data_IF_165648043216
#
_entry.id   IF_165648043216
#
_cell.length_a   1.000
_cell.length_b   1.000
_cell.length_c   1.000
_cell.angle_alpha   90.00
_cell.angle_beta   90.00
_cell.angle_gamma   90.00
#
_symmetry.space_group_name_H-M   'P 1'
#
loop_
_entity.id
_entity.type
_entity.pdbx_description
1 polymer ?
#
# COMPACT_ATOMS: atom_id res chain seq x y z
N UNK A 1 36.04 15.99 -35.39
CA UNK A 1 34.67 15.73 -34.63
C UNK A 1 34.27 14.33 -34.71
N UNK A 2 34.59 14.02 -33.88
CA UNK A 2 34.29 12.31 -33.46
C UNK A 2 32.73 12.57 -32.53
N UNK A 3 31.50 12.14 -32.98
CA UNK A 3 30.61 11.89 -31.99
C UNK A 3 30.66 11.43 -30.86
N UNK A 4 31.06 11.38 -30.14
CA UNK A 4 30.66 9.85 -28.90
C UNK A 4 29.54 9.84 -28.98
N UNK A 5 28.83 8.71 -28.85
CA UNK A 5 27.54 7.62 -29.27
C UNK A 5 27.30 7.61 -27.27
N UNK A 6 26.74 8.23 -26.35
CA UNK A 6 26.66 7.73 -25.24
C UNK A 6 25.61 6.45 -24.76
N UNK A 7 25.69 5.40 -25.25
CA UNK A 7 24.74 4.44 -25.16
C UNK A 7 24.15 4.21 -23.36
N UNK A 8 22.99 4.82 -23.35
CA UNK A 8 22.57 4.48 -22.12
C UNK A 8 21.84 2.90 -21.82
N UNK A 9 22.85 1.99 -21.32
CA UNK A 9 22.34 0.82 -20.66
C UNK A 9 21.39 0.88 -19.86
N UNK A 10 20.14 0.44 -20.55
CA UNK A 10 19.18 -0.06 -19.54
C UNK A 10 19.34 -1.05 -19.25
N UNK A 11 19.45 -1.30 -17.74
CA UNK A 11 19.96 -2.38 -16.81
C UNK A 11 18.44 -2.61 -16.59
N UNK A 12 17.84 -3.77 -17.52
CA UNK A 12 16.51 -4.00 -17.14
C UNK A 12 17.33 -5.43 -15.92
N UNK A 13 17.31 -5.07 -14.53
CA UNK A 13 16.45 -6.22 -13.76
C UNK A 13 15.80 -7.36 -14.01
N UNK A 14 16.05 -8.35 -14.65
CA UNK A 14 15.49 -9.73 -14.95
C UNK A 14 15.07 -10.18 -13.08
N UNK A 15 13.79 -9.97 -12.66
CA UNK A 15 13.55 -10.36 -11.42
C UNK A 15 13.46 -12.19 -11.27
N UNK A 16 14.19 -12.07 -10.57
CA UNK A 16 14.06 -13.89 -10.45
C UNK A 16 12.65 -14.63 -9.96
N UNK A 17 12.27 -14.50 -10.58
CA UNK A 17 11.02 -15.15 -10.64
C UNK A 17 9.84 -15.23 -11.92
N UNK A 18 10.10 -16.08 -12.57
CA UNK A 18 9.39 -16.75 -13.49
C UNK A 18 7.74 -17.29 -12.49
N UNK A 19 7.37 -15.95 -12.31
CA UNK A 19 5.74 -16.32 -11.63
C UNK A 19 4.84 -17.66 -12.49
N UNK A 20 4.83 -18.41 -11.82
CA UNK A 20 3.72 -19.91 -12.20
C UNK A 20 3.01 -18.61 -12.38
N UNK A 21 1.86 -18.95 -14.04
CA UNK A 21 0.84 -18.57 -14.46
C UNK A 21 -0.38 -18.28 -13.76
N UNK A 22 -0.76 -17.45 -13.45
CA UNK A 22 -1.90 -17.33 -12.67
C UNK A 22 -3.43 -17.80 -13.03
N UNK A 23 -4.06 -18.10 -12.35
CA UNK A 23 -4.97 -19.23 -12.78
C UNK A 23 -6.06 -17.57 -12.88
N UNK A 24 -6.80 -17.93 -14.06
CA UNK A 24 -8.11 -16.62 -14.77
C UNK A 24 -9.20 -17.15 -13.73
N UNK A 25 -9.69 -16.32 -13.29
CA UNK A 25 -11.27 -16.26 -12.59
C UNK A 25 -11.88 -15.20 -12.23
N UNK A 26 -13.10 -15.34 -12.18
CA UNK A 26 -14.42 -13.97 -11.67
C UNK A 26 -13.91 -13.57 -10.09
N UNK A 27 -14.49 -12.91 -9.44
CA UNK A 27 -14.54 -12.41 -8.37
C UNK A 27 -14.57 -13.29 -7.05
N UNK A 28 -14.13 -12.77 -6.25
CA UNK A 28 -14.05 -13.60 -4.81
C UNK A 28 -14.98 -12.71 -3.70
N UNK A 29 -15.75 -13.88 -3.59
CA UNK A 29 -17.06 -13.06 -2.30
C UNK A 29 -17.28 -13.62 -1.13
N UNK A 30 -16.02 -13.16 -0.44
CA UNK A 30 -16.52 -13.64 0.89
C UNK A 30 -17.76 -12.60 1.88
N UNK A 31 -18.74 -13.11 2.28
CA UNK A 31 -19.65 -12.16 2.95
C UNK A 31 -19.62 -12.54 4.18
N UNK A 32 -19.61 -13.73 4.78
CA UNK A 32 -19.52 -14.64 5.97
C UNK A 32 -18.63 -15.54 5.94
N UNK A 33 -18.27 -15.89 6.87
CA UNK A 33 -17.23 -17.33 7.20
C UNK A 33 -17.74 -18.70 6.44
N UNK A 34 -19.14 -18.99 6.00
CA UNK A 34 -19.59 -20.12 5.13
C UNK A 34 -18.97 -19.85 4.13
N UNK A 35 -18.62 -19.16 3.35
CA UNK A 35 -18.19 -18.47 2.09
C UNK A 35 -16.53 -18.69 1.83
N UNK A 36 -15.75 -18.78 2.56
CA UNK A 36 -14.14 -19.59 2.87
C UNK A 36 -14.42 -21.18 2.33
N UNK A 37 -14.97 -20.97 1.02
CA UNK A 37 -14.61 -22.76 0.23
C UNK A 37 -13.72 -22.98 -1.00
N UNK A 38 -13.38 -24.16 -1.56
CA UNK A 38 -12.48 -24.09 -2.82
C UNK A 38 -13.28 -23.13 -3.85
N UNK A 39 -14.62 -23.39 -4.01
CA UNK A 39 -15.10 -22.99 -5.27
C UNK A 39 -15.08 -21.32 -4.70
N UNK A 40 -14.76 -20.82 -4.25
CA UNK A 40 -14.87 -19.23 -3.69
C UNK A 40 -13.38 -18.92 -3.99
N UNK A 41 -12.64 -19.61 -3.97
CA UNK A 41 -11.18 -19.35 -4.52
C UNK A 41 -10.18 -19.52 -2.86
N UNK A 42 -10.85 -20.56 -1.90
CA UNK A 42 -9.46 -20.35 -1.04
C UNK A 42 -9.16 -21.84 -1.34
N UNK A 43 -7.69 -21.89 -1.66
CA UNK A 43 -7.22 -22.69 -2.02
C UNK A 43 -6.30 -23.87 -0.87
N UNK A 44 -6.53 -23.30 0.64
CA UNK A 44 -6.28 -24.01 1.33
C UNK A 44 -6.71 -23.57 2.75
N UNK A 45 -6.13 -24.20 4.32
CA UNK A 45 -6.48 -23.38 5.53
C UNK A 45 -7.40 -23.56 5.90
N UNK A 46 -7.83 -23.34 7.01
CA UNK A 46 -9.06 -23.68 8.19
C UNK A 46 -9.50 -22.42 9.04
N UNK A 47 -8.90 -21.60 8.95
CA UNK A 47 -9.14 -20.38 9.52
C UNK A 47 -8.80 -20.23 10.70
N UNK A 48 -7.33 -20.90 11.16
CA UNK A 48 -7.05 -21.03 12.34
C UNK A 48 -5.83 -19.87 12.77
N UNK A 49 -5.15 -19.48 13.68
CA UNK A 49 -4.17 -18.53 13.98
C UNK A 49 -2.62 -18.96 13.02
N UNK A 50 -2.22 -20.20 13.00
CA UNK A 50 -1.53 -21.13 12.51
C UNK A 50 -1.23 -21.82 11.36
N UNK A 51 -2.92 -21.00 10.51
CA UNK A 51 -3.62 -21.97 9.40
C UNK A 51 -4.67 -21.35 8.37
N UNK A 52 -4.31 -20.48 8.69
CA UNK A 52 -4.80 -19.42 8.09
C UNK A 52 -5.57 -19.56 6.59
N UNK A 53 -6.99 -19.65 6.75
CA UNK A 53 -7.60 -19.44 4.80
C UNK A 53 -6.88 -18.59 3.88
N UNK A 54 -6.18 -19.46 2.81
CA UNK A 54 -5.72 -18.85 1.64
C UNK A 54 -5.90 -19.01 0.25
N UNK A 55 -6.27 -17.25 0.11
CA UNK A 55 -6.73 -17.14 -1.40
C UNK A 55 -5.40 -16.75 -1.85
N UNK A 56 -4.75 -17.24 -3.30
CA UNK A 56 -3.27 -17.10 -3.71
C UNK A 56 -3.16 -17.78 -5.24
N UNK A 57 -2.86 -17.15 -5.92
CA UNK A 57 -2.27 -17.50 -7.23
C UNK A 57 -3.71 -17.23 -8.32
N UNK A 58 -4.22 -16.17 -7.84
CA UNK A 58 -5.39 -16.46 -8.62
C UNK A 58 -5.28 -14.74 -9.83
N UNK A 59 -5.85 -14.91 -10.92
CA UNK A 59 -5.84 -13.03 -11.58
C UNK A 59 -7.54 -13.35 -12.22
N UNK A 60 -7.92 -11.67 -11.62
CA UNK A 60 -9.45 -11.26 -11.22
C UNK A 60 -9.20 -10.04 -12.64
N UNK A 61 -10.02 -10.26 -13.40
CA UNK A 61 -9.87 -9.34 -14.70
C UNK A 61 -11.28 -9.32 -14.89
N UNK A 62 -12.60 -9.34 -14.42
CA UNK A 62 -13.57 -9.14 -14.66
C UNK A 62 -14.14 -7.41 -14.44
N UNK A 63 -13.68 -6.79 -15.75
CA UNK A 63 -13.95 -5.29 -16.25
C UNK A 63 -15.43 -5.29 -15.59
N UNK A 64 -15.31 -3.86 -14.60
CA UNK A 64 -17.26 -3.42 -14.03
C UNK A 64 -18.10 -4.62 -12.97
N UNK A 65 -17.14 -5.67 -12.56
CA UNK A 65 -17.65 -6.38 -11.29
C UNK A 65 -16.87 -5.24 -10.02
N UNK A 66 -18.26 -5.29 -9.25
CA UNK A 66 -18.11 -4.51 -7.95
C UNK A 66 -16.82 -4.72 -7.40
N UNK A 67 -15.77 -5.67 -6.79
CA UNK A 67 -15.20 -6.14 -6.16
C UNK A 67 -13.79 -7.18 -6.97
N UNK A 68 -13.21 -7.18 -7.21
CA UNK A 68 -12.07 -8.14 -7.36
C UNK A 68 -12.22 -9.27 -6.13
N UNK A 69 -11.60 -8.38 -4.99
CA UNK A 69 -12.01 -9.80 -3.68
C UNK A 69 -12.38 -8.94 -2.58
N UNK A 70 -13.62 -9.49 -2.12
CA UNK A 70 -14.48 -8.84 -0.82
C UNK A 70 -14.14 -10.13 0.28
N UNK A 71 -13.78 -9.69 1.41
CA UNK A 71 -13.39 -10.19 2.58
C UNK A 71 -14.30 -9.18 3.78
N UNK A 72 -15.44 -9.81 4.44
CA UNK A 72 -16.32 -9.30 4.73
C UNK A 72 -17.06 -9.84 6.25
N UNK A 73 -16.85 -9.24 7.53
CA UNK A 73 -17.58 -9.39 8.57
C UNK A 73 -17.07 -11.23 9.64
N UNK A 74 -15.37 -11.28 9.21
CA UNK A 74 -14.83 -12.25 9.76
C UNK A 74 -13.58 -11.90 10.66
N UNK A 75 -13.05 -12.49 11.62
CA UNK A 75 -12.17 -12.72 12.18
C UNK A 75 -11.28 -13.62 12.41
N UNK A 76 -11.88 -14.93 11.25
CA UNK A 76 -10.84 -15.82 11.09
C UNK A 76 -9.58 -15.22 10.29
N UNK A 77 -8.40 -15.77 10.51
CA UNK A 77 -7.56 -15.26 9.53
C UNK A 77 -7.23 -15.37 8.14
N UNK A 78 -7.16 -14.74 7.80
CA UNK A 78 -7.28 -14.94 5.98
C UNK A 78 -5.72 -14.21 5.28
N UNK A 79 -5.41 -14.54 4.50
CA UNK A 79 -4.06 -14.32 3.43
C UNK A 79 -4.68 -14.27 2.29
N UNK A 80 -4.28 -13.40 1.54
CA UNK A 80 -4.77 -12.80 0.31
C UNK A 80 -3.03 -12.83 -0.48
N UNK A 81 -2.85 -13.91 -1.05
CA UNK A 81 -1.30 -13.59 -1.86
C UNK A 81 -1.11 -13.82 -3.17
N UNK A 82 -0.26 -12.89 -3.99
CA UNK A 82 0.22 -13.37 -5.03
C UNK A 82 -1.28 -12.98 -6.50
N UNK A 83 -1.90 -12.49 -5.67
CA UNK A 83 -3.30 -12.38 -6.95
C UNK A 83 -2.76 -10.87 -7.51
N UNK A 84 -3.43 -11.40 -8.61
CA UNK A 84 -3.35 -10.08 -9.97
C UNK A 84 -4.72 -9.74 -10.05
N UNK A 85 -5.26 -8.14 -9.66
CA UNK A 85 -6.43 -7.78 -10.00
C UNK A 85 -6.32 -6.52 -10.84
N UNK A 86 -7.70 -6.51 -11.74
CA UNK A 86 -7.27 -5.08 -13.21
C UNK A 86 -9.17 -5.31 -13.01
N UNK A 87 -9.03 -3.64 -12.62
CA UNK A 87 -10.88 -3.24 -13.29
C UNK A 87 -11.61 -2.99 -12.12
N UNK A 88 -11.43 -3.28 -11.11
CA UNK A 88 -12.84 -3.32 -10.33
C UNK A 88 -13.27 -1.90 -9.92
N UNK A 89 -14.65 -2.05 -9.98
CA UNK A 89 -15.38 -0.70 -10.45
C UNK A 89 -15.81 -0.28 -8.69
N UNK A 90 -15.51 -0.92 -7.79
CA UNK A 90 -15.94 -0.45 -6.56
C UNK A 90 -14.27 -0.39 -5.57
N UNK A 91 -13.69 -1.41 -5.34
CA UNK A 91 -12.61 -1.77 -5.21
C UNK A 91 -12.14 -3.10 -5.46
N UNK A 92 -10.73 -2.79 -5.76
CA UNK A 92 -9.68 -4.24 -6.33
C UNK A 92 -9.54 -5.51 -4.95
N UNK A 93 -9.57 -5.03 -3.65
CA UNK A 93 -9.64 -5.50 -2.73
C UNK A 93 -10.53 -4.75 -1.37
N UNK A 94 -11.61 -5.27 -0.96
CA UNK A 94 -12.13 -4.78 0.13
C UNK A 94 -12.32 -5.98 1.15
N UNK A 95 -11.90 -5.25 2.46
CA UNK A 95 -12.11 -5.77 3.70
C UNK A 95 -12.68 -4.86 4.54
N UNK A 96 -13.96 -5.68 4.83
CA UNK A 96 -14.83 -4.57 5.41
C UNK A 96 -15.55 -5.43 6.70
N UNK A 97 -15.29 -4.72 8.04
CA UNK A 97 -15.58 -5.11 9.43
C UNK A 97 -15.02 -6.82 9.43
N UNK A 98 -13.61 -6.60 9.51
CA UNK A 98 -13.03 -7.71 9.46
C UNK A 98 -11.48 -7.75 10.29
N UNK A 99 -11.05 -9.10 10.82
CA UNK A 99 -10.14 -8.75 11.72
C UNK A 99 -8.90 -9.96 11.22
N UNK A 100 -7.44 -9.20 11.10
CA UNK A 100 -6.66 -10.21 10.92
C UNK A 100 -6.57 -11.30 9.55
N UNK A 101 -6.11 -10.05 8.69
CA UNK A 101 -6.46 -10.25 7.19
C UNK A 101 -4.61 -9.76 7.05
N UNK A 102 -4.20 -10.48 6.29
CA UNK A 102 -2.96 -10.10 5.95
C UNK A 102 -3.37 -10.40 4.26
N UNK A 103 -2.38 -9.44 3.58
CA UNK A 103 -2.73 -8.96 1.99
C UNK A 103 -1.16 -8.92 1.77
N UNK A 104 -0.63 -9.90 0.69
CA UNK A 104 1.09 -9.83 0.31
C UNK A 104 0.94 -10.34 -1.44
N UNK A 105 2.63 -9.49 -1.42
CA UNK A 105 2.59 -9.75 -2.74
C UNK A 105 1.22 -9.79 -3.92
N UNK A 106 0.76 -8.97 -3.76
CA UNK A 106 -0.27 -8.48 -4.44
C UNK A 106 0.00 -7.52 -5.94
N UNK A 107 -1.11 -7.84 -6.72
CA UNK A 107 -1.23 -6.64 -8.08
C UNK A 107 -2.47 -6.10 -7.98
N UNK A 108 -3.14 -4.57 -7.37
CA UNK A 108 -3.80 -4.56 -8.02
C UNK A 108 -4.22 -3.23 -8.78
N UNK A 109 -5.01 -2.91 -10.07
CA UNK A 109 -4.80 -1.70 -11.03
C UNK A 109 -5.78 -1.24 -11.80
N UNK A 110 -5.98 -0.18 -12.00
CA UNK A 110 -6.86 0.12 -12.73
C UNK A 110 -8.49 -0.04 -12.14
N UNK A 111 -8.32 0.08 -10.75
CA UNK A 111 -9.85 0.10 -10.11
C UNK A 111 -9.65 1.39 -9.71
N UNK A 112 -11.38 1.99 -9.28
CA UNK A 112 -11.53 2.98 -8.50
C UNK A 112 -11.14 3.21 -7.01
N UNK A 113 -11.23 2.25 -5.98
CA UNK A 113 -10.09 1.54 -5.10
C UNK A 113 -9.64 0.76 -5.26
N UNK A 114 -8.22 0.75 -5.39
CA UNK A 114 -6.85 -0.09 -5.22
C UNK A 114 -7.80 -1.10 -3.65
N UNK A 115 -7.17 -0.59 -2.90
CA UNK A 115 -7.25 -1.97 -1.83
C UNK A 115 -8.03 -0.90 -0.53
N UNK A 116 -9.40 -1.58 -0.10
CA UNK A 116 -10.25 -0.51 1.00
C UNK A 116 -10.53 -1.18 2.19
N UNK A 117 -9.94 -0.71 3.09
CA UNK A 117 -9.96 -1.43 4.56
C UNK A 117 -10.84 -0.45 5.39
N UNK A 118 -12.08 -1.27 5.74
CA UNK A 118 -13.05 -0.04 6.25
C UNK A 118 -13.87 -0.82 7.81
N UNK A 119 -13.66 -0.69 8.76
CA UNK A 119 -14.18 -0.59 10.24
C UNK A 119 -13.08 -2.00 10.63
N UNK A 120 -11.91 -2.52 10.08
CA UNK A 120 -11.10 -3.16 10.32
C UNK A 120 -10.18 -3.07 11.12
N UNK A 121 -9.43 -3.96 12.03
CA UNK A 121 -8.19 -4.12 13.22
C UNK A 121 -7.44 -5.42 12.34
N UNK A 122 -5.95 -5.07 12.74
CA UNK A 122 -4.86 -6.02 12.89
C UNK A 122 -5.26 -6.38 11.29
N UNK A 123 -4.71 -5.74 10.54
CA UNK A 123 -4.52 -5.97 8.80
C UNK A 123 -3.41 -5.03 8.34
N UNK A 124 -2.86 -6.51 8.10
CA UNK A 124 -1.22 -6.36 7.36
C UNK A 124 -1.01 -6.43 5.88
N UNK A 125 -0.55 -5.21 5.18
CA UNK A 125 -0.08 -5.03 3.78
C UNK A 125 0.91 -5.08 3.56
N UNK A 126 1.75 -5.99 2.71
CA UNK A 126 3.26 -5.94 2.43
C UNK A 126 3.13 -6.15 1.00
N UNK A 127 4.52 -5.90 0.73
CA UNK A 127 5.08 -6.26 -0.88
C UNK A 127 4.44 -5.89 -1.99
N UNK A 128 3.06 -4.83 -1.60
CA UNK A 128 2.26 -4.78 -2.90
C UNK A 128 2.22 -4.14 -3.46
N UNK A 129 1.71 -4.28 -4.92
CA UNK A 129 1.89 -2.95 -5.86
C UNK A 129 0.64 -2.32 -6.07
N UNK A 130 0.15 -0.94 -5.93
CA UNK A 130 -1.10 -0.68 -6.54
C UNK A 130 -1.09 0.52 -7.51
N UNK A 131 -1.71 0.35 -8.76
CA UNK A 131 -1.09 1.68 -9.53
C UNK A 131 -2.27 1.85 -10.35
N UNK A 132 -2.42 3.10 -10.97
CA UNK A 132 -3.81 3.37 -11.22
C UNK A 132 -5.22 3.71 -11.22
N UNK A 133 -5.33 3.25 -9.97
CA UNK A 133 -6.37 3.72 -9.48
C UNK A 133 -6.48 5.35 -9.09
N UNK A 134 -7.63 5.72 -8.44
CA UNK A 134 -8.42 6.59 -8.37
C UNK A 134 -7.85 6.94 -6.56
N UNK A 135 -8.19 5.97 -6.00
CA UNK A 135 -7.71 5.97 -4.37
C UNK A 135 -6.89 4.79 -4.18
N UNK A 136 -5.83 4.75 -4.31
CA UNK A 136 -4.97 3.58 -4.38
C UNK A 136 -5.05 2.40 -2.83
N UNK A 137 -4.90 3.31 -1.88
CA UNK A 137 -4.93 2.60 -0.77
C UNK A 137 -5.95 3.78 0.34
N UNK A 138 -7.10 3.01 0.66
CA UNK A 138 -8.12 3.72 1.87
C UNK A 138 -8.47 3.00 2.94
N UNK A 139 -7.90 3.89 3.97
CA UNK A 139 -8.56 3.17 5.37
C UNK A 139 -9.70 4.16 5.75
N UNK A 140 -10.82 3.33 6.14
CA UNK A 140 -11.61 4.09 6.81
C UNK A 140 -12.42 3.42 8.36
N UNK A 141 -12.10 4.39 9.53
CA UNK A 141 -12.70 3.90 10.95
C UNK A 141 -11.45 2.68 11.73
N UNK A 142 -10.39 2.47 11.04
CA UNK A 142 -9.52 1.12 10.84
C UNK A 142 -8.72 1.52 12.33
N UNK A 143 -8.03 0.32 12.78
CA UNK A 143 -6.75 1.08 13.59
C UNK A 143 -6.21 -0.44 13.40
N UNK A 144 -5.01 -0.29 14.25
CA UNK A 144 -3.93 -1.48 14.16
C UNK A 144 -3.86 -2.07 12.87
N UNK A 145 -3.15 -0.84 11.84
CA UNK A 145 -2.65 -1.30 10.57
C UNK A 145 -1.16 -1.71 10.21
N UNK A 146 -0.87 -2.15 9.58
CA UNK A 146 0.90 -2.52 9.26
C UNK A 146 0.59 -2.37 7.97
N UNK A 147 1.16 -1.24 7.22
CA UNK A 147 2.05 -1.30 5.38
C UNK A 147 3.02 -0.97 5.36
N UNK A 148 3.56 -2.13 4.70
CA UNK A 148 5.20 -2.40 4.54
C UNK A 148 5.63 -2.52 3.26
N UNK A 149 6.41 -1.99 2.50
CA UNK A 149 7.20 -2.28 1.07
C UNK A 149 6.12 -2.48 0.29
N UNK A 150 5.16 -0.95 0.13
CA UNK A 150 4.05 -0.91 -0.39
C UNK A 150 4.71 -0.16 -2.03
N UNK A 151 4.50 -0.32 -3.00
CA UNK A 151 4.69 0.27 -4.53
C UNK A 151 3.18 0.93 -4.65
N UNK A 152 3.42 2.39 -4.72
CA UNK A 152 1.88 2.92 -4.86
C UNK A 152 2.06 3.94 -6.32
N UNK A 153 1.18 3.92 -7.14
CA UNK A 153 1.63 4.83 -8.48
C UNK A 153 0.48 4.79 -9.28
N UNK A 154 1.05 6.68 -9.72
CA UNK A 154 0.22 6.70 -10.81
C UNK A 154 -1.57 6.96 -10.25
N UNK A 155 -2.33 7.53 -9.07
CA UNK A 155 -3.05 7.39 -8.32
C UNK A 155 -3.54 8.99 -8.30
N UNK A 156 -4.45 8.94 -7.95
CA UNK A 156 -5.17 10.49 -7.47
C UNK A 156 -4.78 10.57 -6.03
N UNK A 157 -5.05 9.60 -5.08
CA UNK A 157 -4.45 9.89 -3.65
C UNK A 157 -4.11 8.24 -3.38
N UNK A 158 -2.79 8.28 -3.03
CA UNK A 158 -2.10 7.03 -2.97
C UNK A 158 -2.37 6.71 -1.65
N UNK A 159 -2.06 6.69 -1.00
CA UNK A 159 -3.13 6.22 0.54
C UNK A 159 -3.38 7.59 1.29
N UNK A 160 -4.90 6.82 1.58
CA UNK A 160 -6.06 7.93 2.68
C UNK A 160 -6.11 7.46 3.90
N UNK A 161 -5.97 7.91 4.52
CA UNK A 161 -6.53 7.29 6.10
C UNK A 161 -7.76 8.63 6.80
N UNK A 162 -8.86 7.92 6.42
CA UNK A 162 -10.18 8.44 7.36
C UNK A 162 -10.26 8.23 9.00
N UNK A 163 -10.27 8.95 9.97
CA UNK A 163 -10.66 8.47 11.15
C UNK A 163 -9.88 6.74 11.48
N UNK A 164 -8.85 6.97 11.07
CA UNK A 164 -8.02 5.47 11.40
C UNK A 164 -6.73 5.89 11.96
N UNK A 165 -6.30 4.82 13.21
CA UNK A 165 -5.47 5.33 14.25
C UNK A 165 -4.51 4.03 14.42
N UNK A 166 -3.17 4.32 15.10
CA UNK A 166 -2.50 3.33 15.44
C UNK A 166 -1.59 2.54 13.80
N UNK A 167 -2.30 3.11 12.33
CA UNK A 167 -1.04 2.57 11.74
C UNK A 167 0.37 2.86 11.62
N UNK A 168 0.92 1.74 11.02
CA UNK A 168 2.06 1.89 10.63
C UNK A 168 2.40 1.98 9.18
N UNK A 169 3.13 3.14 8.50
CA UNK A 169 3.48 3.06 6.72
C UNK A 169 5.14 3.35 7.28
N UNK A 170 5.65 2.28 6.51
CA UNK A 170 6.92 1.88 6.35
C UNK A 170 7.57 1.45 4.58
N UNK A 171 8.82 1.53 4.56
CA UNK A 171 9.54 1.19 3.32
C UNK A 171 8.92 1.01 2.37
N UNK A 172 7.76 1.86 1.85
CA UNK A 172 6.76 2.22 0.84
C UNK A 172 6.77 3.16 0.12
N UNK A 173 7.16 3.27 -1.36
CA UNK A 173 7.30 4.09 -2.38
C UNK A 173 5.94 4.30 -3.16
N UNK A 174 5.78 6.27 -3.27
CA UNK A 174 4.28 6.60 -3.58
C UNK A 174 4.93 7.43 -5.08
N UNK A 175 4.54 7.04 -6.15
CA UNK A 175 5.29 7.60 -7.31
C UNK A 175 4.45 8.01 -8.47
N UNK A 176 4.38 9.01 -8.90
CA UNK A 176 3.59 9.81 -9.78
C UNK A 176 1.90 9.88 -9.16
N UNK A 177 1.85 10.18 -7.72
CA UNK A 177 0.69 10.13 -7.04
C UNK A 177 0.03 11.50 -7.30
N UNK A 178 -1.30 12.29 -7.50
CA UNK A 178 -1.61 13.66 -7.51
C UNK A 178 -1.20 14.28 -5.98
N UNK A 179 -1.77 13.23 -5.12
CA UNK A 179 -1.93 13.01 -3.57
C UNK A 179 -0.82 12.09 -3.15
N UNK A 180 0.33 11.71 -2.53
CA UNK A 180 0.94 11.04 -1.98
C UNK A 180 0.22 10.53 -1.00
N UNK A 181 0.16 10.37 0.34
CA UNK A 181 -0.69 9.96 1.38
C UNK A 181 -1.53 11.36 2.12
N UNK A 182 -2.37 11.19 2.58
CA UNK A 182 -3.40 12.00 3.22
C UNK A 182 -4.27 11.75 4.50
N UNK A 183 -4.03 12.15 5.47
CA UNK A 183 -4.58 11.64 7.07
C UNK A 183 -5.57 13.41 7.38
N UNK A 184 -6.55 12.57 7.62
CA UNK A 184 -7.96 13.40 8.09
C UNK A 184 -9.22 13.02 9.21
N UNK A 185 -9.83 13.63 9.18
CA UNK A 185 -11.36 13.42 10.10
C UNK A 185 -10.45 13.06 11.38
N UNK A 186 -9.85 13.25 12.18
CA UNK A 186 -9.16 12.52 13.18
C UNK A 186 -8.29 11.58 13.55
N UNK A 187 -7.67 11.35 12.09
CA UNK A 187 -6.60 10.30 11.44
C UNK A 187 -5.11 10.87 12.60
N UNK A 188 -4.98 10.29 13.72
CA UNK A 188 -4.23 10.57 14.87
C UNK A 188 -3.12 9.39 15.10
N UNK A 189 -2.42 9.46 16.03
CA UNK A 189 -1.72 8.49 16.48
C UNK A 189 -0.93 6.84 15.16
N UNK A 190 -0.69 7.80 13.83
CA UNK A 190 -0.08 7.52 13.10
C UNK A 190 1.26 7.06 12.92
N UNK A 191 2.22 6.39 12.95
CA UNK A 191 3.97 6.25 12.35
C UNK A 191 4.29 5.72 10.68
N UNK A 192 4.22 6.91 10.32
CA UNK A 192 5.02 6.91 8.79
C UNK A 192 6.36 7.51 8.58
N UNK A 193 7.54 6.72 8.58
CA UNK A 193 9.24 6.38 8.21
C UNK A 193 9.29 5.78 7.21
N UNK A 194 10.62 6.05 6.55
CA UNK A 194 10.83 5.44 6.08
C UNK A 194 10.76 4.53 4.81
N UNK A 195 9.68 6.00 3.89
CA UNK A 195 9.12 6.11 2.62
C UNK A 195 9.50 6.97 1.65
N UNK A 196 9.36 6.74 0.49
CA UNK A 196 10.02 7.40 -0.58
C UNK A 196 8.53 8.52 -1.50
N UNK A 197 8.42 9.49 -1.19
CA UNK A 197 7.63 10.18 -2.02
C UNK A 197 8.25 10.70 -3.60
N UNK A 198 8.08 9.86 -4.50
CA UNK A 198 8.65 10.77 -6.42
C UNK A 198 7.92 11.15 -6.97
N UNK A 199 8.36 12.34 -7.21
CA UNK A 199 7.15 12.42 -8.55
C UNK A 199 5.65 13.11 -8.21
N UNK A 200 5.36 13.10 -6.67
CA UNK A 200 3.86 12.93 -6.50
C UNK A 200 3.74 14.69 -6.79
N UNK A 201 2.60 15.25 -6.65
CA UNK A 201 2.05 16.77 -7.37
C UNK A 201 1.91 17.43 -5.61
N UNK A 202 1.30 16.41 -4.92
CA UNK A 202 1.65 17.16 -3.31
C UNK A 202 2.06 15.34 -2.35
N UNK A 203 3.27 15.67 -1.59
CA UNK A 203 3.87 14.60 -1.29
C UNK A 203 2.76 14.40 0.07
N UNK A 204 2.00 14.77 0.90
CA UNK A 204 1.55 14.25 2.06
C UNK A 204 0.56 15.48 2.38
N UNK A 205 -0.02 15.29 2.99
CA UNK A 205 -1.16 16.45 3.70
C UNK A 205 -1.68 15.64 5.22
N UNK A 206 -1.49 15.73 6.40
CA UNK A 206 -2.04 16.09 7.11
C UNK A 206 -2.99 17.07 7.90
N UNK A 207 -3.91 16.60 9.25
CA UNK A 207 -4.93 17.35 9.94
C UNK A 207 -3.71 17.71 11.55
N UNK A 208 -2.80 16.90 11.35
CA UNK A 208 -2.16 16.46 12.77
C UNK A 208 -2.73 15.43 13.89
N UNK A 209 -1.13 15.14 14.72
CA UNK A 209 -1.12 14.35 15.54
C UNK A 209 -0.80 13.00 15.08
N UNK A 210 0.29 13.52 14.17
CA UNK A 210 0.61 12.16 13.66
C UNK A 210 2.09 12.29 13.56
N UNK A 211 3.45 11.06 13.62
CA UNK A 211 5.09 10.84 13.59
C UNK A 211 5.18 10.83 12.48
N UNK A 212 5.76 12.01 11.60
CA UNK A 212 6.65 11.13 10.15
C UNK A 212 7.98 11.14 10.34
N UNK A 213 8.43 10.78 11.61
CA UNK A 213 10.05 9.96 12.09
C UNK A 213 9.53 9.28 13.16
N UNK A 214 10.42 8.13 13.13
CA UNK A 214 10.85 7.41 14.61
C UNK A 214 11.83 8.12 15.60
N UNK A 215 12.20 9.37 15.41
CA UNK A 215 13.25 9.81 16.07
C UNK A 215 14.40 9.70 16.04
N UNK A 216 14.91 8.87 14.74
CA UNK A 216 16.02 9.28 14.34
C UNK A 216 15.84 9.05 12.69
N UNK A 217 14.95 8.58 12.14
CA UNK A 217 15.28 8.78 10.96
C UNK A 217 13.49 9.56 10.04
N UNK A 218 13.10 10.01 9.18
CA UNK A 218 12.08 10.21 8.36
C UNK A 218 11.59 9.86 7.14
N UNK A 219 11.23 10.49 6.20
CA UNK A 219 10.78 9.79 5.00
C UNK A 219 11.81 10.41 4.12
N UNK A 220 11.57 10.59 2.46
CA UNK A 220 12.34 10.87 1.33
C UNK A 220 10.92 11.79 0.58
N UNK A 221 11.67 13.08 1.00
CA UNK A 221 11.04 14.04 0.06
C UNK A 221 11.66 14.09 -1.19
N UNK A 222 11.07 14.34 -2.68
CA UNK A 222 11.74 14.84 -4.23
C UNK A 222 11.92 15.97 -3.91
N UNK A 223 12.91 16.83 -4.68
CA UNK A 223 12.86 18.20 -4.53
C UNK A 223 12.69 18.99 -3.21
N UNK A 224 13.00 18.44 -1.74
CA UNK A 224 12.84 18.70 -0.60
C UNK A 224 15.05 18.87 -0.60
N UNK A 225 15.48 20.12 -0.30
CA UNK A 225 16.64 19.91 0.26
C UNK A 225 17.08 21.10 1.18
N UNK A 226 17.68 20.93 2.25
CA UNK A 226 18.73 21.22 3.26
C UNK A 226 19.87 20.87 3.20
N UNK A 227 21.02 21.14 4.55
CA UNK A 227 21.66 21.17 4.61
C UNK A 227 22.15 19.69 5.11
N UNK A 228 22.92 18.72 5.11
CA UNK A 228 23.24 17.41 6.16
C UNK A 228 25.19 17.66 6.36
N UNK A 229 25.00 18.68 7.39
CA UNK A 229 26.44 18.99 7.52
C UNK A 229 27.15 17.97 8.68
N UNK A 230 26.40 16.99 9.39
CA UNK A 230 27.28 15.75 9.66
C UNK A 230 27.83 14.69 8.91
N UNK A 231 26.91 14.38 7.23
CA UNK A 231 26.82 13.42 6.48
C UNK A 231 26.48 12.42 6.80
N UNK A 232 25.24 12.23 8.02
CA UNK A 232 24.48 11.14 8.09
C UNK A 232 23.63 10.11 7.51
N UNK A 233 23.23 11.29 6.31
CA UNK A 233 22.07 11.02 5.63
C UNK A 233 20.83 11.33 5.75
N UNK A 234 20.48 12.02 6.69
CA UNK A 234 19.38 12.71 7.22
C UNK A 234 19.59 14.59 7.26
N UNK A 235 18.46 14.87 6.16
CA UNK A 235 18.35 16.64 6.03
C UNK A 235 18.56 17.30 7.70
N UNK A 236 19.06 18.64 7.69
CA UNK A 236 19.11 19.11 9.33
C UNK A 236 18.18 20.00 9.47
N UNK A 237 16.68 20.36 8.60
CA UNK A 237 15.86 20.67 8.28
C UNK A 237 14.64 19.85 8.48
N UNK A 238 13.40 20.01 9.26
CA UNK A 238 12.47 19.61 9.10
C UNK A 238 11.68 20.32 8.22
N UNK A 239 10.87 18.80 7.39
CA UNK A 239 9.53 18.72 5.94
C UNK A 239 8.95 18.79 7.10
N UNK A 240 7.26 20.35 6.51
CA UNK A 240 6.35 20.28 7.37
C UNK A 240 5.23 19.36 6.07
N UNK A 241 4.25 18.78 7.34
CA UNK A 241 3.12 18.40 6.59
C UNK A 241 1.92 19.05 7.28
N UNK A 242 1.34 20.15 7.14
CA UNK A 242 0.52 20.58 7.78
C UNK A 242 0.69 21.48 9.23
N UNK A 243 0.22 20.70 9.91
CA UNK A 243 0.39 20.89 11.25
C UNK A 243 1.81 19.78 11.88
N UNK A 244 1.73 19.09 11.08
CA UNK A 244 2.97 18.06 11.65
C UNK A 244 4.17 18.15 10.88
N UNK A 245 5.06 17.45 11.36
CA UNK A 245 6.38 17.64 10.40
C UNK A 245 7.14 16.23 10.41
N UNK A 246 8.34 16.03 9.43
CA UNK A 246 9.01 14.72 9.98
C UNK A 246 10.52 15.51 10.27
N UNK A 247 10.86 15.39 10.88
CA UNK A 247 12.25 16.18 12.04
C UNK A 247 13.57 15.32 11.50
N UNK A 248 13.26 14.39 10.89
CA UNK A 248 15.03 13.58 10.43
C UNK A 248 14.60 13.29 8.70
N UNK A 249 13.91 13.92 7.93
CA UNK A 249 14.09 13.61 6.40
C UNK A 249 15.47 13.22 5.40
N UNK A 250 15.04 12.01 5.11
CA UNK A 250 16.26 11.64 4.72
C UNK A 250 16.46 12.29 3.30
N UNK A 251 17.83 12.42 2.96
CA UNK A 251 18.93 12.80 2.02
C UNK A 251 19.00 12.39 0.33
N UNK A 252 18.40 11.12 1.01
CA UNK A 252 18.37 9.72 -0.21
C UNK A 252 16.70 8.89 0.21
N UNK A 253 16.64 8.52 -0.89
CA UNK A 253 15.63 7.25 -1.06
C UNK A 253 15.89 6.50 -0.11
N UNK A 254 15.32 5.63 0.23
CA UNK A 254 15.96 4.54 1.26
C UNK A 254 16.44 3.07 0.10
N UNK A 255 16.97 2.29 0.30
CA UNK A 255 17.16 1.36 -0.41
C UNK A 255 16.06 0.29 -0.57
N UNK A 256 15.51 0.14 -1.56
CA UNK A 256 14.41 -1.04 -1.42
C UNK A 256 14.50 -2.55 -2.02
#
# INVERSE_FOLDING_TARGET
MKRILVMCVLLALAAPGALAERQERGPILIRSNADFTYENGVIAGRGLPDDPFIIAGWKIEEIGAQFGILIQGTTLPVVIRDVEICGARVAGIKVLAARNVRIESCLVQGSALGINVFMSEGIQIRDTTVRECEDALHLYFSREIELSSLYISKSIVGAWFTSSQGVLLTGSTFWECDLGVKLELGSEGNLIHGNSFLSCRIPAVSEGGNSWDDGARGNYWEGFSAPDEDGDGILDLPYTIGPDEDRFPLAAPPEG
#
